data_IF_698690878913
#
_entry.id   IF_698690878913
#
_cell.length_a   1.000
_cell.length_b   1.000
_cell.length_c   1.000
_cell.angle_alpha   90.00
_cell.angle_beta   90.00
_cell.angle_gamma   90.00
#
_symmetry.space_group_name_H-M   'P 1'
#
loop_
_entity.id
_entity.type
_entity.pdbx_description
1 polymer ?
#
# COMPACT_ATOMS: atom_id res chain seq x y z
N UNK A 1 11.82 21.16 6.65
CA UNK A 1 10.44 20.27 7.20
C UNK A 1 10.42 19.85 8.23
N UNK A 2 8.89 19.86 9.07
CA UNK A 2 9.49 19.39 10.72
C UNK A 2 8.26 18.81 11.09
N UNK A 3 8.74 17.32 12.26
CA UNK A 3 7.89 16.72 12.80
C UNK A 3 8.10 16.54 14.27
N UNK A 4 6.70 16.04 14.83
CA UNK A 4 7.03 16.09 15.94
C UNK A 4 7.16 14.52 16.75
N UNK A 5 7.83 14.17 17.31
CA UNK A 5 7.70 13.00 18.30
C UNK A 5 7.31 12.19 19.49
N UNK A 6 6.47 11.72 19.97
CA UNK A 6 6.59 11.87 21.40
C UNK A 6 7.18 10.62 21.87
N UNK A 7 7.28 10.70 23.27
CA UNK A 7 7.89 10.01 24.02
C UNK A 7 7.90 8.35 23.57
N UNK A 8 9.28 8.16 23.85
CA UNK A 8 9.43 6.16 22.70
C UNK A 8 8.97 6.05 21.54
N UNK A 9 8.44 7.03 20.82
CA UNK A 9 8.15 7.15 19.37
C UNK A 9 9.18 6.62 18.18
N UNK A 10 9.51 6.19 17.50
CA UNK A 10 10.77 5.93 16.61
C UNK A 10 10.65 6.26 15.14
N UNK A 11 11.39 6.94 14.42
CA UNK A 11 11.37 7.52 12.95
C UNK A 11 12.87 6.80 12.17
N UNK A 12 12.46 6.26 11.13
CA UNK A 12 13.02 6.04 10.20
C UNK A 12 13.57 6.79 9.68
N UNK A 13 15.04 6.90 8.91
CA UNK A 13 15.77 8.63 8.43
C UNK A 13 16.48 7.57 7.36
N UNK A 14 16.68 7.55 6.18
CA UNK A 14 17.41 6.89 5.28
C UNK A 14 18.45 5.97 5.76
N UNK A 15 17.94 4.99 6.46
CA UNK A 15 18.39 3.54 7.22
C UNK A 15 18.57 3.88 8.73
N UNK A 16 18.96 5.55 9.11
CA UNK A 16 19.25 5.76 11.07
C UNK A 16 17.28 5.31 11.65
N UNK A 17 17.74 4.74 12.41
CA UNK A 17 16.44 4.77 13.47
C UNK A 17 17.08 5.58 14.44
N UNK A 18 15.80 6.81 14.99
CA UNK A 18 16.13 7.21 15.91
C UNK A 18 14.67 6.93 16.85
N UNK A 19 15.03 7.61 18.26
CA UNK A 19 14.11 7.23 19.38
C UNK A 19 13.96 8.34 20.10
N UNK A 20 12.71 9.14 20.19
CA UNK A 20 12.46 10.42 21.31
C UNK A 20 12.74 9.63 22.74
N UNK A 21 13.06 10.33 23.42
CA UNK A 21 12.72 9.72 24.92
C UNK A 21 12.36 10.23 26.04
N UNK A 22 11.92 11.97 24.98
CA UNK A 22 10.44 12.49 25.82
C UNK A 22 10.20 12.98 23.82
N UNK A 23 8.68 14.24 24.50
CA UNK A 23 8.21 14.73 23.43
C UNK A 23 9.07 15.92 22.74
N UNK A 24 9.65 15.82 21.70
CA UNK A 24 10.90 16.66 20.86
C UNK A 24 10.04 17.04 19.74
N UNK A 25 10.84 18.09 18.99
CA UNK A 25 10.00 18.57 17.34
C UNK A 25 11.77 18.61 16.43
N UNK A 26 11.66 17.54 15.35
CA UNK A 26 12.65 17.36 14.73
C UNK A 26 12.72 18.43 13.01
N UNK A 27 13.57 19.25 12.85
CA UNK A 27 13.48 19.69 11.29
C UNK A 27 14.29 19.00 10.47
N UNK A 28 14.17 18.46 9.37
CA UNK A 28 15.17 18.18 8.63
C UNK A 28 15.36 19.39 7.93
N UNK A 29 16.61 19.83 7.42
CA UNK A 29 17.43 20.93 6.82
C UNK A 29 17.41 20.92 5.18
N UNK A 30 17.13 19.24 5.15
CA UNK A 30 17.53 18.46 3.45
C UNK A 30 16.60 18.05 3.48
N UNK A 31 15.99 17.50 1.94
CA UNK A 31 15.31 16.69 1.64
C UNK A 31 15.74 15.06 2.06
N UNK A 32 14.81 14.64 2.88
CA UNK A 32 14.93 13.33 3.10
C UNK A 32 13.70 12.34 3.44
N UNK A 33 14.06 10.63 3.24
CA UNK A 33 13.11 9.82 2.90
C UNK A 33 12.94 9.32 4.50
N UNK A 34 11.47 9.60 5.22
CA UNK A 34 11.40 9.06 6.69
C UNK A 34 10.02 7.94 6.57
N UNK A 35 9.88 6.89 7.67
CA UNK A 35 8.65 6.44 8.19
C UNK A 35 8.52 6.86 9.65
N UNK A 36 7.77 7.32 9.93
CA UNK A 36 7.61 6.93 11.49
C UNK A 36 6.94 5.21 12.01
N UNK A 37 7.29 5.21 13.15
CA UNK A 37 6.89 3.81 13.71
C UNK A 37 5.30 3.10 13.18
N UNK A 38 4.43 3.89 12.85
CA UNK A 38 3.17 3.56 12.72
C UNK A 38 2.53 2.81 11.51
N UNK A 39 4.07 3.63 10.87
CA UNK A 39 4.08 2.94 9.11
C UNK A 39 4.86 1.82 8.80
N UNK A 40 5.87 1.86 9.86
CA UNK A 40 6.83 0.75 9.77
C UNK A 40 6.00 -0.87 10.12
N UNK A 41 6.45 -1.52 8.78
CA UNK A 41 5.72 -3.17 9.18
C UNK A 41 7.05 -3.73 9.18
N UNK A 42 6.83 -4.78 10.56
CA UNK A 42 8.17 -5.89 10.56
C UNK A 42 7.72 -7.00 9.79
N UNK A 43 9.24 -7.59 9.50
CA UNK A 43 8.99 -8.78 8.85
C UNK A 43 8.04 -9.98 8.98
N UNK A 44 8.00 -10.12 10.00
CA UNK A 44 6.54 -11.31 10.68
C UNK A 44 5.67 -10.59 10.47
N UNK A 45 4.60 -9.47 9.92
CA UNK A 45 3.66 -8.99 9.68
C UNK A 45 3.45 -9.27 8.39
N UNK A 46 4.12 -9.89 7.38
CA UNK A 46 4.63 -9.77 5.74
C UNK A 46 3.98 -11.45 5.76
N UNK A 47 2.55 -11.64 6.56
CA UNK A 47 1.51 -12.55 6.55
C UNK A 47 0.67 -12.53 4.81
N UNK A 48 0.31 -12.11 4.10
CA UNK A 48 -0.37 -11.71 3.16
C UNK A 48 0.74 -11.09 1.63
N UNK A 49 0.19 -11.43 -0.04
CA UNK A 49 1.40 -11.06 -0.74
C UNK A 49 1.44 -9.30 -1.09
N UNK A 50 0.37 -8.54 -0.56
CA UNK A 50 0.31 -7.53 -0.34
C UNK A 50 1.33 -6.55 1.00
N UNK A 51 1.63 -7.97 1.80
CA UNK A 51 2.25 -7.17 2.79
C UNK A 51 3.31 -7.50 2.56
N UNK A 52 3.72 -8.46 1.80
CA UNK A 52 4.90 -8.75 1.89
C UNK A 52 5.24 -7.58 0.34
N UNK A 53 4.43 -6.86 -0.47
CA UNK A 53 5.01 -5.97 -1.24
C UNK A 53 4.74 -4.37 -0.84
N UNK A 54 4.59 -4.44 0.17
CA UNK A 54 4.74 -2.93 1.02
C UNK A 54 5.68 -3.38 1.97
N UNK A 55 5.91 -4.71 2.55
CA UNK A 55 7.48 -4.27 2.94
C UNK A 55 8.70 -4.13 2.05
N UNK A 56 8.35 -4.52 1.05
CA UNK A 56 9.89 -4.61 -0.41
C UNK A 56 9.99 -3.05 -0.60
N UNK A 57 8.67 -2.54 -0.68
CA UNK A 57 8.51 -0.69 -1.26
C UNK A 57 8.88 0.29 -0.11
N UNK A 58 8.64 -0.49 1.51
CA UNK A 58 9.43 -0.03 2.28
C UNK A 58 10.65 0.17 2.38
N UNK A 59 11.79 -1.24 2.45
CA UNK A 59 12.91 -0.85 2.32
C UNK A 59 13.12 -0.23 1.26
N UNK A 60 12.96 -0.71 0.17
CA UNK A 60 13.04 1.10 -1.11
C UNK A 60 13.12 2.62 -0.47
N UNK A 61 12.20 2.29 0.18
CA UNK A 61 12.27 4.06 0.72
C UNK A 61 13.09 4.50 1.73
N UNK A 62 13.60 3.64 3.04
CA UNK A 62 14.02 4.12 4.37
C UNK A 62 15.07 3.63 4.07
N UNK A 63 16.09 2.66 3.09
CA UNK A 63 17.52 1.81 2.88
C UNK A 63 18.15 2.21 1.53
N UNK A 64 18.63 3.34 1.60
CA UNK A 64 19.19 3.71 0.41
C UNK A 64 20.58 3.12 -0.14
N UNK A 65 21.14 2.18 1.06
CA UNK A 65 22.20 1.21 0.24
C UNK A 65 21.61 0.09 -0.44
N UNK A 66 19.97 -0.08 -0.29
CA UNK A 66 20.41 -1.67 -0.72
C UNK A 66 19.23 -1.04 -1.93
N UNK A 67 18.63 0.25 -2.53
CA UNK A 67 17.08 0.76 -2.83
C UNK A 67 17.37 0.18 -4.00
N UNK A 68 18.21 -0.38 -5.00
CA UNK A 68 18.26 -0.88 -6.35
C UNK A 68 18.22 -2.72 -6.09
N UNK A 69 18.18 -3.13 -5.02
CA UNK A 69 18.30 -4.52 -4.66
C UNK A 69 16.53 -4.58 -4.16
N UNK A 70 16.14 -3.87 -3.46
CA UNK A 70 14.79 -3.59 -2.80
C UNK A 70 13.76 -3.18 -4.03
N UNK A 71 13.90 -2.41 -4.95
CA UNK A 71 13.28 -2.66 -6.27
C UNK A 71 13.17 -3.56 -7.08
N UNK A 72 14.45 -4.35 -7.57
CA UNK A 72 14.22 -5.45 -8.05
C UNK A 72 13.07 -6.74 -7.70
N UNK A 73 13.40 -6.73 -6.23
CA UNK A 73 12.56 -7.45 -5.30
C UNK A 73 10.95 -7.12 -5.55
N UNK A 74 10.54 -5.74 -5.22
CA UNK A 74 9.64 -5.36 -5.35
C UNK A 74 8.75 -5.65 -6.80
N UNK A 75 9.67 -5.21 -7.86
CA UNK A 75 9.35 -5.42 -9.57
C UNK A 75 8.78 -6.99 -9.94
N UNK A 76 9.97 -7.52 -9.26
CA UNK A 76 9.33 -9.42 -9.02
C UNK A 76 8.21 -9.72 -8.60
N UNK A 77 7.95 -9.28 -6.89
CA UNK A 77 6.63 -9.50 -6.74
C UNK A 77 5.40 -8.90 -7.48
N UNK A 78 5.09 -7.85 -7.67
CA UNK A 78 4.67 -6.88 -8.46
C UNK A 78 4.31 -7.78 -9.74
N UNK A 79 4.92 -8.06 -10.79
CA UNK A 79 4.72 -8.77 -11.64
C UNK A 79 3.97 -10.23 -11.34
N UNK A 80 4.47 -10.89 -10.36
CA UNK A 80 3.35 -12.21 -9.75
C UNK A 80 2.45 -11.75 -9.83
N UNK A 81 1.87 -10.69 -9.07
CA UNK A 81 0.61 -10.09 -8.39
C UNK A 81 -0.03 -10.25 -9.25
N UNK A 82 0.49 -9.42 -10.51
CA UNK A 82 -0.38 -9.24 -11.90
C UNK A 82 -0.58 -10.52 -12.71
N UNK A 83 -0.11 -11.33 -12.13
CA UNK A 83 -0.11 -12.45 -12.84
C UNK A 83 -1.39 -13.44 -12.03
N UNK A 84 -1.17 -13.42 -10.65
CA UNK A 84 -2.01 -14.32 -10.24
C UNK A 84 -3.32 -13.40 -9.55
N UNK A 85 -3.77 -12.48 -9.99
CA UNK A 85 -5.15 -12.15 -9.64
C UNK A 85 -5.74 -11.32 -10.69
N UNK A 86 -6.93 -12.28 -10.92
CA UNK A 86 -7.73 -11.97 -11.61
C UNK A 86 -9.24 -10.84 -11.49
N UNK A 87 -8.97 -10.54 -10.29
CA UNK A 87 -9.87 -9.50 -9.98
C UNK A 87 -9.28 -7.83 -10.96
N UNK A 88 -9.91 -7.42 -11.59
CA UNK A 88 -9.86 -5.78 -12.42
C UNK A 88 -9.06 -5.29 -11.51
N UNK A 89 -9.97 -4.83 -10.25
CA UNK A 89 -9.82 -3.86 -9.86
C UNK A 89 -8.13 -3.73 -8.95
N UNK A 90 -7.91 -4.65 -8.56
CA UNK A 90 -6.66 -5.11 -7.82
C UNK A 90 -5.49 -5.20 -8.74
N UNK A 91 -5.88 -5.49 -10.06
CA UNK A 91 -4.76 -5.20 -11.42
C UNK A 91 -5.18 -3.58 -12.07
N UNK A 92 -5.74 -2.76 -11.62
CA UNK A 92 -5.57 -1.36 -12.19
C UNK A 92 -5.27 -0.92 -11.03
N UNK A 93 -5.01 -1.11 -9.80
CA UNK A 93 -4.34 -0.36 -8.57
C UNK A 93 -2.60 -0.85 -8.60
N UNK A 94 -2.80 -2.42 -8.70
CA UNK A 94 -1.39 -2.56 -9.11
C UNK A 94 -0.52 -1.95 -10.22
N UNK A 95 -1.52 -1.68 -11.15
CA UNK A 95 -0.50 -0.59 -12.29
C UNK A 95 -0.69 0.52 -11.64
N UNK A 96 -1.43 1.38 -11.14
CA UNK A 96 -1.14 2.46 -10.88
C UNK A 96 0.08 2.47 -9.20
N UNK A 97 0.02 1.75 -8.61
CA UNK A 97 1.49 1.16 -7.70
C UNK A 97 2.97 0.94 -8.76
N UNK A 98 2.71 0.28 -9.41
CA UNK A 98 3.80 0.57 -10.61
C UNK A 98 4.44 2.04 -11.15
N UNK A 99 3.38 2.25 -11.44
CA UNK A 99 3.59 4.04 -12.48
C UNK A 99 4.25 4.99 -10.99
N UNK A 100 3.82 4.58 -9.83
CA UNK A 100 3.77 5.64 -8.26
C UNK A 100 5.48 5.27 -8.30
N UNK A 101 5.73 3.79 -8.35
CA UNK A 101 7.18 3.61 -8.04
C UNK A 101 8.32 3.95 -9.02
N UNK A 102 7.94 3.73 -10.14
CA UNK A 102 8.32 4.17 -11.35
C UNK A 102 8.79 5.71 -11.48
N UNK A 103 7.69 6.34 -10.60
CA UNK A 103 7.97 8.19 -10.64
C UNK A 103 8.96 8.55 -9.53
N UNK A 104 9.25 7.15 -8.78
CA UNK A 104 10.17 7.75 -7.48
C UNK A 104 9.10 7.78 -6.15
N UNK A 105 7.68 8.40 -6.17
CA UNK A 105 6.59 8.48 -5.58
C UNK A 105 6.46 7.17 -4.80
N UNK A 106 7.24 6.63 -3.92
CA UNK A 106 7.06 5.08 -3.04
C UNK A 106 6.42 5.19 -1.80
N UNK A 107 6.62 6.76 -0.85
CA UNK A 107 5.14 6.72 -0.37
C UNK A 107 3.84 6.83 -0.33
N UNK A 108 3.72 7.02 -1.86
CA UNK A 108 2.37 7.26 -2.06
C UNK A 108 1.88 5.93 -2.70
N UNK A 109 2.99 4.91 -3.20
CA UNK A 109 3.04 3.44 -3.47
C UNK A 109 2.31 2.86 -2.02
N UNK A 110 3.08 2.88 -1.22
CA UNK A 110 3.10 2.56 0.18
C UNK A 110 1.27 2.83 0.75
N UNK A 111 0.91 4.12 0.49
CA UNK A 111 -0.42 4.53 1.05
C UNK A 111 -1.62 3.31 -0.17
N UNK A 112 -0.83 3.45 -1.28
CA UNK A 112 -1.83 2.84 -2.14
C UNK A 112 -2.00 1.03 -1.72
N UNK A 113 -0.87 0.58 -1.62
CA UNK A 113 -0.89 -0.57 -1.06
C UNK A 113 -1.32 -1.41 0.21
N UNK A 114 -1.81 -0.16 1.60
CA UNK A 114 -2.35 -0.44 2.32
C UNK A 114 -3.66 0.00 2.49
N UNK A 115 -4.76 0.38 1.01
CA UNK A 115 -5.84 0.59 1.05
C UNK A 115 -6.08 -0.65 0.54
N UNK A 116 -5.49 -1.27 -0.41
CA UNK A 116 -5.85 -3.07 -1.39
C UNK A 116 -6.08 -4.37 0.34
N UNK A 117 -5.29 -3.80 1.46
CA UNK A 117 -5.74 -4.95 2.14
C UNK A 117 -6.84 -5.54 2.61
N UNK A 118 -8.12 -4.65 2.85
CA UNK A 118 -9.24 -4.78 2.40
C UNK A 118 -9.82 -5.84 1.62
N UNK A 119 -9.12 -5.23 0.27
CA UNK A 119 -9.69 -5.62 -0.98
C UNK A 119 -9.12 -7.69 -0.84
N UNK A 120 -7.25 -7.38 -0.96
CA UNK A 120 -6.94 -8.80 -0.73
C UNK A 120 -7.60 -9.91 -0.19
N UNK A 121 -7.85 -9.50 1.32
CA UNK A 121 -8.68 -10.23 2.64
C UNK A 121 -9.62 -10.91 2.00
N UNK A 122 -10.81 -9.83 1.36
CA UNK A 122 -12.11 -10.65 0.81
C UNK A 122 -11.40 -11.19 -0.34
N UNK A 123 -10.33 -11.26 -1.10
CA UNK A 123 -10.10 -12.52 -2.63
C UNK A 123 -9.63 -13.57 -1.92
N UNK A 124 -8.93 -13.22 -1.00
CA UNK A 124 -8.36 -14.84 0.23
C UNK A 124 -9.32 -15.50 0.61
N UNK A 125 -10.30 -14.63 1.27
CA UNK A 125 -11.42 -15.34 2.21
C UNK A 125 -12.66 -16.02 0.95
N UNK A 126 -12.40 -16.05 0.15
CA UNK A 126 -13.38 -16.36 -1.50
C UNK A 126 -14.12 -15.93 -1.30
N UNK A 127 -14.82 -14.45 -0.75
CA UNK A 127 -16.15 -13.70 -0.66
C UNK A 127 -15.74 -12.76 -2.18
N UNK A 128 -17.48 -13.56 -2.71
CA UNK A 128 -17.42 -12.60 -4.24
C UNK A 128 -17.83 -11.28 -3.87
N UNK A 129 -17.47 -10.58 -4.54
CA UNK A 129 -17.99 -9.31 -4.40
C UNK A 129 -19.55 -8.88 -4.06
N UNK A 130 -20.36 -8.20 -3.41
CA UNK A 130 -21.49 -8.15 -2.89
C UNK A 130 -21.96 -7.65 -4.31
N UNK A 131 -22.28 -8.11 -5.09
CA UNK A 131 -24.00 -8.07 -6.07
C UNK A 131 -25.04 -7.19 -5.99
N UNK A 132 -24.41 -5.62 -5.90
CA UNK A 132 -25.63 -5.11 -5.59
C UNK A 132 -26.37 -5.34 -6.78
N UNK A 133 -27.51 -5.49 -6.38
CA UNK A 133 -29.23 -5.76 -7.65
C UNK A 133 -29.47 -4.44 -8.18
N UNK A 134 -28.34 -4.28 -9.25
CA UNK A 134 -29.01 -3.35 -10.09
C UNK A 134 -30.66 -3.09 -10.08
N UNK A 135 -31.49 -2.10 -9.87
CA UNK A 135 -32.82 -2.16 -9.93
C UNK A 135 -33.04 -1.42 -11.25
N UNK A 136 -33.25 -2.51 -12.10
CA UNK A 136 -33.86 -2.62 -13.66
C UNK A 136 -34.69 -4.00 -14.06
N UNK A 137 -35.35 -4.33 -13.43
CA UNK A 137 -36.54 -4.70 -13.47
C UNK A 137 -38.20 -4.14 -12.75
N UNK A 138 -38.54 -3.16 -13.71
CA UNK A 138 -39.80 -2.77 -13.34
C UNK A 138 -40.58 -2.71 -14.86
N UNK A 139 -40.18 -4.32 -15.53
CA UNK A 139 -41.20 -4.15 -17.00
C UNK A 139 -42.05 -3.89 -16.95
N UNK A 140 -42.48 -2.87 -17.18
CA UNK A 140 -43.87 -2.63 -18.48
C UNK A 140 -44.98 -3.50 -18.17
N UNK A 141 -45.99 -3.06 -17.37
CA UNK A 141 -47.81 -3.66 -17.85
C UNK A 141 -47.88 -3.41 -18.84
N UNK A 142 -48.37 -4.33 -19.99
CA UNK A 142 -49.14 -4.13 -20.70
C UNK A 142 -50.69 -4.36 -20.93
N UNK A 143 -51.62 -3.08 -20.39
CA UNK A 143 -53.05 -3.30 -20.53
C UNK A 143 -53.26 -3.42 -22.07
N UNK A 144 -53.86 -4.42 -22.48
CA UNK A 144 -54.51 -4.56 -23.69
C UNK A 144 -56.00 -4.92 -22.94
N UNK A 145 -57.17 -4.04 -23.66
CA UNK A 145 -58.30 -3.98 -24.43
C UNK A 145 -59.59 -4.28 -23.18
N UNK A 146 -60.61 -3.40 -23.01
CA UNK A 146 -61.94 -3.95 -23.05
C UNK A 146 -62.55 -1.85 -23.73
#
# INVERSE_FOLDING_TARGET
MKISLRAGEKIYVNGAVLRADRKVSLEFMNDVSFLLETHVMQADETTTPLRQLYFAAQIMLINPAIKDEAHRTFKRMLTSLLTTFENQRMLKELKLIDELVFNDRVFEALKSIRLLYTLEAQILAGEAPPIIPSQTDKAVRPEAHA
#
